data_IF_189605851135
#
_entry.id   IF_189605851135
#
_cell.length_a   1.000
_cell.length_b   1.000
_cell.length_c   1.000
_cell.angle_alpha   90.00
_cell.angle_beta   90.00
_cell.angle_gamma   90.00
#
_symmetry.space_group_name_H-M   'P 1'
#
loop_
_entity.id
_entity.type
_entity.pdbx_description
1 polymer ?
#
# COMPACT_ATOMS: atom_id res chain seq x y z
N UNK A 1 -19.07 -8.26 19.45
CA UNK A 1 -19.02 -9.05 18.69
C UNK A 1 -17.76 -9.74 18.44
N UNK A 2 -17.67 -11.14 17.81
CA UNK A 2 -15.95 -12.12 17.75
C UNK A 2 -15.33 -11.25 16.61
N UNK A 3 -14.41 -11.51 16.88
CA UNK A 3 -13.06 -11.00 15.72
C UNK A 3 -13.65 -11.66 14.33
N UNK A 4 -14.44 -12.93 14.05
CA UNK A 4 -14.77 -13.37 13.59
C UNK A 4 -15.95 -13.26 12.13
N UNK A 5 -16.65 -11.67 12.74
CA UNK A 5 -17.72 -10.49 11.88
C UNK A 5 -16.67 -9.54 11.20
N UNK A 6 -15.25 -10.03 11.12
CA UNK A 6 -14.68 -8.58 10.59
C UNK A 6 -13.66 -9.39 9.14
N UNK A 7 -14.61 -9.78 8.83
CA UNK A 7 -13.71 -10.95 6.99
C UNK A 7 -14.16 -10.60 5.79
N UNK A 8 -13.20 -10.27 4.51
CA UNK A 8 -13.59 -10.01 3.34
C UNK A 8 -13.27 -11.03 2.38
N UNK A 9 -13.46 -11.75 1.82
CA UNK A 9 -13.06 -13.15 1.35
C UNK A 9 -11.49 -13.85 1.58
N UNK A 10 -11.92 -14.22 3.17
CA UNK A 10 -11.24 -14.71 4.02
C UNK A 10 -9.48 -13.75 4.46
N UNK A 11 -9.31 -12.65 3.74
CA UNK A 11 -9.08 -11.37 4.81
C UNK A 11 -9.78 -11.07 5.70
N UNK A 12 -8.96 -10.71 6.75
CA UNK A 12 -9.50 -10.69 8.32
C UNK A 12 -9.39 -8.54 8.15
N UNK A 13 -10.04 -8.28 8.40
CA UNK A 13 -10.22 -6.51 8.83
C UNK A 13 -9.81 -6.07 10.47
N UNK A 14 -8.91 -5.90 10.71
CA UNK A 14 -8.12 -5.25 12.27
C UNK A 14 -9.25 -3.50 12.29
N UNK A 15 -10.30 -4.28 13.07
CA UNK A 15 -11.23 -2.65 13.41
C UNK A 15 -10.42 -1.57 13.76
N UNK A 16 -9.48 -1.12 13.99
CA UNK A 16 -8.38 -0.09 14.42
C UNK A 16 -8.46 0.55 13.39
N UNK A 17 -8.30 -0.17 11.92
CA UNK A 17 -7.89 0.68 10.73
C UNK A 17 -9.42 1.99 10.59
N UNK A 18 -10.59 1.69 11.41
CA UNK A 18 -11.92 2.88 11.34
C UNK A 18 -11.66 4.17 12.25
N UNK A 19 -10.83 3.75 13.54
CA UNK A 19 -11.04 4.71 14.53
C UNK A 19 -9.60 5.43 14.59
N UNK A 20 -8.14 5.28 13.91
CA UNK A 20 -6.53 5.16 13.81
C UNK A 20 -6.79 6.66 13.49
N UNK A 21 -6.58 7.82 14.05
CA UNK A 21 -6.47 9.38 13.65
C UNK A 21 -4.90 9.18 12.61
N UNK A 22 -4.99 9.86 11.50
CA UNK A 22 -3.95 10.13 10.67
C UNK A 22 -4.45 11.10 9.78
N UNK A 23 -3.00 11.68 9.34
CA UNK A 23 -2.59 12.49 8.49
C UNK A 23 -1.37 12.22 7.70
N UNK A 24 -0.94 12.68 6.62
CA UNK A 24 0.26 12.71 5.69
C UNK A 24 -0.10 14.01 4.83
N UNK A 25 1.06 14.56 4.48
CA UNK A 25 1.09 15.61 3.91
C UNK A 25 1.86 14.97 2.50
N UNK A 26 1.81 13.66 2.01
CA UNK A 26 1.90 12.68 1.33
C UNK A 26 3.61 13.49 0.03
N UNK A 27 4.32 13.50 0.92
CA UNK A 27 5.82 14.20 0.14
C UNK A 27 6.11 13.05 -0.87
N UNK A 28 5.50 11.48 -0.83
CA UNK A 28 6.21 10.72 -1.40
C UNK A 28 7.36 10.02 -0.50
N UNK A 29 7.76 10.16 0.84
CA UNK A 29 9.06 9.81 1.59
C UNK A 29 9.22 8.37 1.69
N UNK A 30 8.04 7.79 1.53
CA UNK A 30 7.37 5.91 2.15
C UNK A 30 8.06 5.55 0.85
N UNK A 31 7.82 6.07 -0.51
CA UNK A 31 8.41 5.37 -1.73
C UNK A 31 9.92 5.21 -1.74
N UNK A 32 10.75 6.18 -1.18
CA UNK A 32 12.20 5.92 -1.29
C UNK A 32 12.87 4.64 -0.40
N UNK A 33 11.76 3.96 0.25
CA UNK A 33 12.70 2.58 1.18
C UNK A 33 12.17 1.58 0.63
N UNK A 34 11.59 1.61 -0.53
CA UNK A 34 11.25 0.33 -1.65
C UNK A 34 9.59 -0.42 -1.00
N UNK A 35 9.91 -1.24 -1.20
CA UNK A 35 8.91 -2.02 -0.79
C UNK A 35 8.32 -3.18 -0.90
N UNK A 36 8.30 -4.42 -0.47
CA UNK A 36 8.10 -5.84 -0.98
C UNK A 36 6.61 -6.05 -1.81
N UNK A 37 6.90 -6.87 -2.94
CA UNK A 37 6.13 -7.56 -3.89
C UNK A 37 5.73 -8.42 -4.05
N UNK A 38 4.43 -8.89 -4.26
CA UNK A 38 4.49 -10.16 -4.72
C UNK A 38 5.08 -10.80 -5.39
N UNK A 39 5.54 -12.02 -5.78
CA UNK A 39 6.53 -12.62 -6.78
C UNK A 39 6.03 -12.11 -8.15
N UNK A 40 4.63 -12.39 -8.03
CA UNK A 40 3.57 -12.29 -9.31
C UNK A 40 3.67 -10.89 -10.39
N UNK A 41 3.33 -10.00 -9.18
CA UNK A 41 3.74 -8.32 -9.39
C UNK A 41 4.73 -7.84 -9.98
N UNK A 42 6.04 -8.64 -8.98
CA UNK A 42 7.09 -8.04 -9.98
C UNK A 42 7.28 -8.67 -11.18
N UNK A 43 7.17 -9.97 -11.72
CA UNK A 43 7.42 -10.70 -13.12
C UNK A 43 6.56 -9.72 -13.63
N UNK A 44 5.18 -9.04 -13.72
CA UNK A 44 4.32 -7.95 -14.14
C UNK A 44 5.16 -7.13 -14.66
N UNK A 45 6.18 -6.60 -13.58
CA UNK A 45 6.64 -5.60 -13.71
C UNK A 45 7.78 -5.44 -14.95
N UNK A 46 8.35 -6.68 -14.61
CA UNK A 46 9.50 -7.39 -15.80
C UNK A 46 9.12 -7.36 -17.32
N UNK A 47 7.93 -7.85 -17.69
CA UNK A 47 7.29 -7.86 -18.82
C UNK A 47 6.96 -7.08 -19.41
N UNK A 48 7.06 -5.31 -18.49
CA UNK A 48 6.80 -3.58 -19.16
C UNK A 48 8.31 -3.34 -19.32
N UNK A 49 9.71 -4.41 -19.17
CA UNK A 49 10.92 -3.41 -18.77
C UNK A 49 11.65 -2.75 -19.61
N UNK A 50 11.38 -2.64 -21.05
CA UNK A 50 11.86 -1.73 -22.09
C UNK A 50 10.82 -0.77 -22.16
N UNK A 51 9.99 -0.70 -21.66
CA UNK A 51 8.82 0.55 -21.56
C UNK A 51 9.43 1.20 -20.61
N UNK A 52 9.46 0.80 -19.73
CA UNK A 52 10.02 1.25 -18.18
C UNK A 52 11.49 1.80 -18.45
N UNK A 53 12.27 1.48 -19.00
CA UNK A 53 13.54 1.48 -19.21
C UNK A 53 13.64 2.94 -20.04
N UNK A 54 12.50 2.93 -21.38
CA UNK A 54 12.65 4.05 -22.31
C UNK A 54 11.71 5.63 -21.25
N UNK A 55 11.68 5.17 -20.16
CA UNK A 55 10.67 6.33 -19.48
C UNK A 55 11.96 6.49 -18.33
N UNK A 56 13.15 5.14 -18.14
CA UNK A 56 14.30 5.75 -17.06
C UNK A 56 14.75 6.99 -17.08
N UNK A 57 15.02 7.91 -16.20
CA UNK A 57 16.53 9.39 -15.98
C UNK A 57 17.59 8.27 -16.33
N UNK A 58 18.59 9.39 -15.57
CA UNK A 58 20.25 9.35 -15.75
C UNK A 58 20.25 8.40 -14.13
N UNK A 59 19.48 8.68 -13.09
CA UNK A 59 19.63 8.37 -11.50
C UNK A 59 18.84 6.99 -11.67
N UNK A 60 18.17 6.47 -12.58
CA UNK A 60 17.75 4.89 -12.54
C UNK A 60 18.30 3.90 -13.48
N UNK A 61 18.62 2.71 -12.52
CA UNK A 61 19.12 1.89 -13.23
C UNK A 61 18.66 0.82 -14.42
N UNK A 62 19.11 0.54 -15.57
CA UNK A 62 18.34 -0.30 -16.95
C UNK A 62 18.52 -1.48 -16.39
N UNK A 63 19.71 -1.85 -15.95
CA UNK A 63 19.98 -3.31 -15.34
C UNK A 63 18.84 -3.89 -14.66
N UNK A 64 17.65 -4.99 -15.05
CA UNK A 64 16.74 -5.11 -14.67
C UNK A 64 17.01 -6.28 -13.54
N UNK A 65 17.91 -6.94 -13.70
CA UNK A 65 18.60 -7.80 -12.48
C UNK A 65 18.75 -7.22 -11.03
N UNK A 66 18.78 -5.88 -10.99
CA UNK A 66 19.12 -4.83 -10.00
C UNK A 66 18.01 -4.21 -9.62
N UNK A 67 16.49 -4.64 -10.23
CA UNK A 67 15.40 -3.99 -10.11
C UNK A 67 14.81 -4.19 -8.27
N UNK A 68 15.00 -6.08 -8.60
CA UNK A 68 14.52 -7.02 -7.01
C UNK A 68 15.61 -7.34 -6.32
N UNK A 69 15.16 -7.30 -5.22
CA UNK A 69 15.88 -8.09 -3.98
C UNK A 69 15.67 -9.59 -3.92
N UNK A 70 16.51 -10.68 -3.66
CA UNK A 70 16.08 -11.58 -3.54
C UNK A 70 15.37 -12.26 -2.85
N UNK A 71 14.48 -13.54 -4.02
CA UNK A 71 13.11 -13.49 -3.25
C UNK A 71 13.22 -14.87 -1.82
N UNK A 72 11.98 -14.13 -0.75
CA UNK A 72 11.85 -14.77 0.57
C UNK A 72 10.56 -15.34 0.56
N UNK A 73 10.57 -16.56 1.31
CA UNK A 73 9.21 -17.26 1.84
C UNK A 73 7.89 -15.99 2.45
N UNK A 74 7.27 -16.13 2.14
CA UNK A 74 6.19 -14.95 3.12
C UNK A 74 4.67 -15.17 2.67
N UNK A 75 3.73 -15.81 3.72
CA UNK A 75 2.24 -16.98 3.97
C UNK A 75 1.61 -15.41 3.41
N UNK A 76 1.74 -14.15 3.71
CA UNK A 76 1.03 -13.10 3.58
C UNK A 76 1.03 -12.35 2.04
N UNK A 77 1.76 -13.11 0.96
CA UNK A 77 1.70 -12.75 0.11
C UNK A 77 0.93 -13.73 -0.75
N UNK A 78 0.30 -13.90 -1.81
CA UNK A 78 -0.57 -14.47 -2.57
C UNK A 78 0.19 -15.70 -3.11
N UNK A 79 1.10 -15.64 -3.78
CA UNK A 79 2.43 -16.47 -4.43
C UNK A 79 2.72 -17.44 -3.42
N UNK A 80 3.24 -16.94 -1.84
CA UNK A 80 4.01 -17.25 -1.26
C UNK A 80 5.16 -16.93 -1.05
N UNK A 81 5.78 -15.91 -1.78
CA UNK A 81 6.94 -15.35 -1.91
C UNK A 81 6.73 -14.00 -2.31
N UNK A 82 7.50 -13.14 -1.18
CA UNK A 82 7.76 -11.47 -1.22
C UNK A 82 9.17 -11.61 -1.97
N UNK A 83 9.20 -10.09 -2.63
CA UNK A 83 10.24 -10.22 -3.61
C UNK A 83 10.12 -8.31 -3.49
N UNK A 84 11.47 -8.03 -2.14
CA UNK A 84 11.62 -6.30 -2.32
C UNK A 84 11.96 -5.92 -3.77
N UNK A 85 11.49 -4.50 -3.92
CA UNK A 85 12.26 -3.56 -4.89
C UNK A 85 13.57 -3.28 -4.28
N UNK A 86 14.42 -3.28 -5.36
CA UNK A 86 15.75 -2.65 -4.84
C UNK A 86 15.98 -1.32 -4.49
N UNK A 87 16.63 -0.51 -3.62
CA UNK A 87 17.11 0.84 -3.08
C UNK A 87 18.11 0.96 -3.84
N UNK A 88 17.99 1.42 -4.37
CA UNK A 88 19.34 2.49 -5.14
C UNK A 88 19.86 3.71 -5.00
N UNK A 89 20.90 4.05 -4.47
CA UNK A 89 21.21 5.77 -4.39
C UNK A 89 20.31 6.16 -3.00
N UNK A 90 19.83 5.30 -2.07
CA UNK A 90 18.71 5.79 -0.82
C UNK A 90 17.19 6.41 -1.66
N UNK A 91 17.17 5.83 -3.05
CA UNK A 91 15.78 5.25 -3.23
C UNK A 91 15.38 4.07 -3.99
N UNK A 92 13.74 4.08 -4.03
CA UNK A 92 13.41 2.57 -4.77
C UNK A 92 13.85 2.88 -5.78
N UNK A 93 13.92 1.73 -6.55
CA UNK A 93 14.88 1.96 -7.91
C UNK A 93 13.88 2.38 -9.13
N UNK A 94 12.15 2.11 -9.15
CA UNK A 94 11.59 2.66 -10.01
C UNK A 94 11.23 4.47 -9.87
N UNK A 95 11.71 5.06 -8.55
CA UNK A 95 11.88 6.45 -8.66
C UNK A 95 12.96 7.43 -9.28
N UNK A 96 12.57 8.20 -10.21
CA UNK A 96 13.36 9.23 -11.09
C UNK A 96 13.79 10.13 -10.13
N UNK A 97 14.65 11.25 -10.61
CA UNK A 97 15.08 12.02 -9.96
C UNK A 97 14.25 12.99 -9.43
N UNK A 98 12.73 13.32 -9.80
CA UNK A 98 12.09 14.21 -8.82
C UNK A 98 11.50 13.65 -7.70
N UNK A 99 11.74 12.15 -7.53
CA UNK A 99 10.95 11.31 -6.89
C UNK A 99 9.67 10.84 -6.89
N UNK A 100 9.44 10.82 -8.62
CA UNK A 100 8.21 10.43 -8.72
C UNK A 100 8.32 8.98 -9.27
N UNK A 101 7.49 7.66 -9.26
CA UNK A 101 7.02 6.38 -9.40
C UNK A 101 6.77 6.34 -11.20
N UNK A 102 8.29 5.93 -11.72
CA UNK A 102 8.12 5.62 -13.28
C UNK A 102 6.64 4.81 -13.50
N UNK A 103 6.82 3.73 -12.91
CA UNK A 103 5.23 2.62 -12.92
C UNK A 103 4.18 3.45 -12.89
N UNK A 104 3.67 4.50 -12.24
CA UNK A 104 2.44 5.05 -12.40
C UNK A 104 2.93 6.17 -13.46
N UNK A 105 4.20 6.81 -13.69
CA UNK A 105 4.04 7.52 -15.15
C UNK A 105 3.78 7.08 -16.25
N UNK A 106 3.89 5.63 -16.27
CA UNK A 106 4.25 4.62 -17.35
C UNK A 106 2.36 4.13 -17.33
N UNK A 107 1.72 4.22 -16.38
CA UNK A 107 0.18 3.92 -16.13
C UNK A 107 -0.55 4.96 -16.83
N UNK A 108 -0.27 6.12 -16.88
CA UNK A 108 -0.53 7.33 -17.06
C UNK A 108 -0.66 7.51 -18.59
N UNK A 109 0.62 6.81 -18.52
CA UNK A 109 0.95 7.13 -20.59
C UNK A 109 0.41 6.32 -21.54
N UNK A 110 -0.10 5.08 -20.60
CA UNK A 110 -0.84 4.08 -21.15
C UNK A 110 -2.42 4.01 -21.36
N UNK A 111 -3.19 5.02 -20.58
CA UNK A 111 -4.73 5.70 -20.32
C UNK A 111 -5.07 4.83 -19.14
N UNK A 112 -4.23 3.90 -18.41
CA UNK A 112 -4.98 3.04 -17.11
C UNK A 112 -4.67 3.92 -16.07
N UNK A 113 -5.14 3.36 -15.03
CA UNK A 113 -5.15 3.37 -13.28
C UNK A 113 -3.94 3.75 -12.94
N UNK A 114 -3.80 4.94 -12.36
CA UNK A 114 -2.57 5.45 -11.83
C UNK A 114 -1.83 4.66 -11.33
N UNK A 115 -2.33 3.38 -10.53
CA UNK A 115 -1.98 2.59 -9.60
C UNK A 115 -1.48 1.10 -10.73
N UNK A 116 -2.06 0.68 -11.46
CA UNK A 116 -1.89 -0.38 -12.28
C UNK A 116 -0.86 -1.27 -12.52
N UNK A 117 -0.28 -0.80 -12.69
CA UNK A 117 1.53 -1.75 -12.32
C UNK A 117 2.29 -1.16 -10.66
N UNK A 118 1.61 -0.75 -10.08
CA UNK A 118 2.49 -0.10 -8.62
C UNK A 118 2.17 -1.89 -7.72
N UNK A 119 3.32 -1.93 -6.86
CA UNK A 119 3.14 -3.01 -6.70
C UNK A 119 2.00 -2.66 -5.46
N UNK A 120 1.13 -3.90 -4.62
CA UNK A 120 -0.13 -3.70 -3.70
C UNK A 120 0.13 -3.17 -2.55
N UNK A 121 1.06 -3.31 -1.99
CA UNK A 121 1.71 -2.46 -0.74
C UNK A 121 2.30 -1.47 -1.08
N UNK A 122 2.43 -0.57 -2.27
CA UNK A 122 2.96 0.80 -2.61
C UNK A 122 1.65 1.45 -2.64
N UNK A 123 0.50 0.55 -2.89
CA UNK A 123 -1.01 1.33 -3.17
C UNK A 123 -1.33 1.47 -1.52
N UNK A 124 -1.33 0.12 -0.78
CA UNK A 124 -1.93 0.22 0.51
C UNK A 124 -1.57 0.89 1.35
N UNK A 125 0.09 1.12 1.56
CA UNK A 125 0.59 1.73 3.13
C UNK A 125 -0.23 3.12 3.04
N UNK A 126 -0.29 3.47 4.34
CA UNK A 126 -0.02 2.79 5.74
C UNK A 126 -0.61 1.50 5.99
N UNK A 127 -1.41 1.08 5.58
CA UNK A 127 -1.89 -0.30 5.59
C UNK A 127 -1.15 -1.11 5.17
N UNK A 128 -1.29 -2.63 5.78
CA UNK A 128 -0.34 -3.59 5.89
C UNK A 128 -1.09 -5.14 5.79
N UNK A 129 -1.13 -5.80 5.30
CA UNK A 129 -1.60 -7.43 5.25
C UNK A 129 -0.48 -7.42 6.48
N UNK A 130 -0.87 -8.25 7.67
CA UNK A 130 -0.28 -9.40 8.74
C UNK A 130 -0.91 -10.08 8.97
N UNK A 131 -0.62 -11.23 9.02
CA UNK A 131 -0.60 -13.03 9.63
C UNK A 131 -2.62 -12.93 9.19
N UNK A 132 -2.33 -12.62 7.68
CA UNK A 132 -4.07 -12.70 7.32
C UNK A 132 -5.17 -11.74 7.76
N UNK A 133 -4.49 -10.55 7.91
CA UNK A 133 -5.50 -9.07 8.43
C UNK A 133 -4.69 -7.93 7.94
N UNK A 134 -5.24 -6.98 7.40
CA UNK A 134 -5.21 -5.62 6.70
C UNK A 134 -5.37 -5.08 8.20
N UNK A 135 -4.21 -4.45 8.26
CA UNK A 135 -4.00 -3.39 9.28
C UNK A 135 -3.30 -2.44 9.22
N UNK A 136 -2.63 -1.55 10.57
CA UNK A 136 -1.66 -0.41 10.29
C UNK A 136 -0.37 -0.99 10.29
N UNK A 137 0.19 -0.49 9.43
CA UNK A 137 2.03 -0.33 9.20
C UNK A 137 2.45 0.60 10.37
N UNK A 138 2.35 0.71 11.47
CA UNK A 138 2.71 1.76 12.48
C UNK A 138 4.14 1.64 13.00
N UNK A 139 4.66 0.78 12.10
CA UNK A 139 6.31 0.56 12.22
C UNK A 139 6.82 1.09 11.44
N UNK A 140 6.33 1.01 10.40
CA UNK A 140 7.14 2.30 8.83
C UNK A 140 6.21 3.31 8.84
N UNK A 141 5.62 4.01 9.82
CA UNK A 141 4.84 5.33 9.63
C UNK A 141 5.53 5.93 10.69
N UNK A 142 5.76 5.20 12.09
CA UNK A 142 6.62 6.12 13.22
C UNK A 142 8.32 6.07 12.38
N UNK A 143 8.64 4.98 11.33
CA UNK A 143 9.98 5.87 10.92
C UNK A 143 10.14 6.57 9.80
N UNK A 144 8.78 6.97 9.23
CA UNK A 144 9.01 8.62 8.51
C UNK A 144 8.58 9.86 8.95
N UNK A 145 9.72 10.83 8.38
CA UNK A 145 9.29 11.96 8.91
C UNK A 145 8.60 12.96 8.95
N UNK A 146 7.47 13.12 7.82
CA UNK A 146 6.36 13.25 6.59
C UNK A 146 4.98 12.92 7.37
N UNK A 147 4.89 11.37 7.35
CA UNK A 147 4.15 10.78 7.87
C UNK A 147 3.49 10.42 9.08
N UNK A 148 1.89 10.81 9.09
CA UNK A 148 1.21 11.16 10.56
C UNK A 148 1.62 11.51 11.83
N UNK A 149 2.63 12.73 11.25
CA UNK A 149 3.32 13.82 12.16
C UNK A 149 2.33 14.81 12.88
N UNK A 150 1.03 15.04 12.34
CA UNK A 150 0.01 16.07 12.76
C UNK A 150 0.01 15.94 14.02
N UNK A 151 -0.14 16.34 15.21
CA UNK A 151 -0.09 16.07 16.69
C UNK A 151 -1.83 15.93 16.70
N UNK A 152 -2.72 16.71 16.48
CA UNK A 152 -4.51 16.14 16.12
C UNK A 152 -4.82 16.29 14.73
N UNK A 153 -4.73 15.09 14.25
CA UNK A 153 -5.32 14.81 13.06
C UNK A 153 -6.65 14.42 13.13
N UNK A 154 -7.74 14.76 12.10
CA UNK A 154 -9.18 15.06 12.42
C UNK A 154 -9.68 14.01 11.59
N UNK A 155 -9.28 13.47 10.63
CA UNK A 155 -9.13 12.21 10.03
C UNK A 155 -8.79 11.08 10.45
N UNK A 156 -9.65 9.63 10.20
CA UNK A 156 -9.21 8.23 10.40
C UNK A 156 -8.14 7.94 9.34
N UNK A 157 -7.26 7.42 9.51
CA UNK A 157 -6.57 6.49 8.13
C UNK A 157 -7.47 5.97 7.07
N UNK A 158 -8.79 5.49 7.21
CA UNK A 158 -9.52 4.82 6.41
C UNK A 158 -10.52 5.50 5.71
N UNK A 159 -10.65 7.14 6.30
CA UNK A 159 -11.21 8.18 5.62
C UNK A 159 -10.01 8.89 4.83
N UNK A 160 -9.07 9.00 5.36
CA UNK A 160 -7.76 9.69 4.40
C UNK A 160 -7.40 8.89 2.96
N UNK A 161 -7.36 7.54 3.19
CA UNK A 161 -6.72 6.32 2.23
C UNK A 161 -8.18 5.65 1.96
N UNK A 162 -8.97 6.18 1.41
CA UNK A 162 -10.54 5.62 0.81
C UNK A 162 -10.75 5.25 -0.85
N UNK A 163 -10.04 5.78 -1.27
CA UNK A 163 -9.01 5.55 -2.81
C UNK A 163 -8.15 4.48 -2.76
N UNK A 164 -7.42 4.27 -2.29
CA UNK A 164 -6.63 2.95 -2.20
C UNK A 164 -7.41 1.87 -1.88
N UNK A 165 -8.49 2.09 -0.68
CA UNK A 165 -9.12 0.66 0.06
C UNK A 165 -10.32 0.51 -1.11
N UNK A 166 -10.91 1.57 -2.04
CA UNK A 166 -11.35 1.03 -3.17
C UNK A 166 -10.59 0.48 -3.95
N UNK A 167 -10.03 0.84 -4.07
CA UNK A 167 -8.96 0.23 -5.79
C UNK A 167 -8.19 -1.45 -5.06
N UNK A 168 -7.83 -1.49 -4.34
CA UNK A 168 -7.66 -2.61 -2.92
C UNK A 168 -9.06 -3.76 -3.35
N UNK A 169 -10.13 -3.40 -3.25
CA UNK A 169 -11.39 -4.09 -2.64
C UNK A 169 -12.21 -4.61 -3.95
N UNK A 170 -12.47 -3.52 -4.46
CA UNK A 170 -13.62 -3.08 -5.97
C UNK A 170 -14.21 -2.64 -4.90
N UNK A 171 -15.43 -2.21 -5.88
CA UNK A 171 -16.99 -1.53 -5.94
C UNK A 171 -17.71 -2.69 -4.41
N UNK A 172 -17.52 -4.08 -4.61
CA UNK A 172 -18.35 -4.88 -4.40
C UNK A 172 -18.17 -5.16 -2.45
N UNK A 173 -16.57 -5.03 -2.54
CA UNK A 173 -16.06 -5.78 -1.05
C UNK A 173 -15.60 -4.63 -0.35
N UNK A 174 -15.64 -3.17 -1.61
CA UNK A 174 -15.38 -2.00 -0.34
C UNK A 174 -16.80 -1.68 0.47
N UNK A 175 -18.19 -2.33 -0.73
CA UNK A 175 -19.37 -1.74 0.37
C UNK A 175 -19.52 -2.63 0.85
N UNK A 176 -18.98 -3.86 1.61
CA UNK A 176 -18.99 -4.77 3.01
C UNK A 176 -18.05 -4.15 3.97
N UNK A 177 -16.50 -3.73 3.20
CA UNK A 177 -15.93 -2.81 4.26
C UNK A 177 -16.71 -1.66 5.09
N UNK A 178 -17.71 -0.80 4.07
CA UNK A 178 -18.03 0.42 4.64
C UNK A 178 -19.11 0.04 5.88
N UNK A 179 -19.98 -1.43 4.96
CA UNK A 179 -20.83 -1.85 6.52
C UNK A 179 -20.68 -2.10 7.60
N UNK A 180 -18.96 -2.96 7.71
CA UNK A 180 -18.47 -3.29 8.89
C UNK A 180 -18.28 -2.05 9.77
N UNK A 181 -17.47 -1.24 9.20
CA UNK A 181 -17.35 0.47 9.59
C UNK A 181 -18.48 1.15 10.43
N UNK A 182 -19.64 0.62 9.80
CA UNK A 182 -20.84 1.59 10.02
C UNK A 182 -21.01 0.64 11.60
N UNK A 183 -20.89 -0.54 11.62
CA UNK A 183 -21.80 -1.32 12.63
C UNK A 183 -20.33 -1.56 13.66
N UNK A 184 -19.13 -1.59 13.31
CA UNK A 184 -18.31 -0.99 14.45
C UNK A 184 -18.32 0.46 15.45
N UNK A 185 -18.47 1.23 14.42
CA UNK A 185 -18.69 2.92 14.91
C UNK A 185 -20.38 2.36 15.66
N UNK A 186 -21.21 2.19 15.92
CA UNK A 186 -22.47 2.06 16.43
C UNK A 186 -22.26 1.32 17.57
N UNK A 187 -21.50 0.20 17.31
CA UNK A 187 -20.93 -0.72 18.32
C UNK A 187 -20.31 0.30 19.92
N UNK A 188 -19.37 1.32 19.40
CA UNK A 188 -18.48 2.05 20.13
C UNK A 188 -19.48 2.72 20.65
N UNK A 189 -20.58 3.46 20.41
CA UNK A 189 -21.19 4.33 20.48
C UNK A 189 -22.23 4.03 21.81
N UNK A 190 -22.69 2.68 21.99
CA UNK A 190 -23.67 2.24 22.29
C UNK A 190 -22.95 1.97 23.54
N UNK A 191 -21.60 1.44 23.78
CA UNK A 191 -20.31 1.75 24.89
C UNK A 191 -20.66 2.34 25.45
N UNK A 192 -20.07 3.60 25.02
CA UNK A 192 -20.35 4.85 25.79
C UNK A 192 -21.11 5.46 26.75
N UNK A 193 -22.98 5.12 26.83
CA UNK A 193 -23.59 5.71 26.76
C UNK A 193 -24.05 4.57 27.85
N UNK A 194 -23.68 3.56 28.27
CA UNK A 194 -23.73 2.32 29.48
C UNK A 194 -22.69 3.07 30.11
#
# INVERSE_FOLDING_TARGET
MSNSDFEINGLKIDPKIFTYKFSCKCTGECCWYGVYTDSKEAEEIIKIKDKLISLFDSTQVKDTSKWFEPPEEDEDFDSGVAIGTEVINNKCTFLDKDGLCTLQKFANLEDEHKWKYKPQYCILFPFTIYEGALTIDDDHIDRLKTCNKDPMPETTIYEFCTEELKYFFGEEDFNKLEEMRNQYLSSLKAKNVA
#
